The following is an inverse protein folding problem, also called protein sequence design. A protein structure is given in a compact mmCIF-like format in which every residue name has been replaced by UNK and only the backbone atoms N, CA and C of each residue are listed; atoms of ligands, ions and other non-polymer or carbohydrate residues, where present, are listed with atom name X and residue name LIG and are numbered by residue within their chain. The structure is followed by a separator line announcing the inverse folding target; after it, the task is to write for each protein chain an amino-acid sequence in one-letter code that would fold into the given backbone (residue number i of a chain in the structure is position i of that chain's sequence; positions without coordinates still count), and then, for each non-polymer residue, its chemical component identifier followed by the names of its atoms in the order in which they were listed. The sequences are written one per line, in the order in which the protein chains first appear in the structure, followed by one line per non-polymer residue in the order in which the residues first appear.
data_IF_048917923371
#
_entry.id   IF_048917923371
#
_cell.length_a   1.000
_cell.length_b   1.000
_cell.length_c   1.000
_cell.angle_alpha   90.00
_cell.angle_beta   90.00
_cell.angle_gamma   90.00
#
_symmetry.space_group_name_H-M   'P 1'
#
loop_
_entity.id
_entity.type
_entity.pdbx_description
1 polymer ?
#
# COMPACT_ATOMS: atom_id res chain seq x y z
N UNK A 1 28.62 22.13 -36.96
CA UNK A 1 28.33 22.18 -35.79
C UNK A 1 28.39 20.98 -34.94
N UNK A 2 29.53 21.26 -34.63
CA UNK A 2 29.58 19.85 -33.83
C UNK A 2 29.16 20.22 -31.90
N UNK A 3 28.62 19.29 -31.02
CA UNK A 3 29.19 19.24 -29.84
C UNK A 3 29.17 17.87 -29.37
N UNK A 4 30.97 17.70 -29.11
CA UNK A 4 31.41 16.46 -28.61
C UNK A 4 30.60 16.48 -27.12
N UNK A 5 30.44 15.27 -26.49
CA UNK A 5 30.53 15.01 -24.92
C UNK A 5 31.14 14.75 -24.35
N UNK A 6 32.68 15.74 -24.08
CA UNK A 6 33.67 15.20 -23.34
C UNK A 6 33.57 14.65 -21.62
N UNK A 7 33.53 13.83 -21.64
CA UNK A 7 33.57 13.02 -20.46
C UNK A 7 34.69 13.49 -19.48
N UNK A 8 34.03 14.33 -18.31
CA UNK A 8 34.95 14.84 -17.43
C UNK A 8 35.61 14.09 -16.21
N UNK A 9 36.68 13.44 -16.26
CA UNK A 9 37.25 12.86 -16.13
C UNK A 9 37.73 13.56 -14.62
N UNK A 10 37.24 13.49 -13.18
CA UNK A 10 37.87 13.43 -12.06
C UNK A 10 39.34 13.57 -11.55
N UNK A 11 40.20 13.91 -11.94
CA UNK A 11 41.56 14.01 -11.73
C UNK A 11 41.39 13.88 -9.66
N UNK A 12 42.22 13.07 -9.64
CA UNK A 12 42.51 13.14 -7.69
C UNK A 12 43.56 14.05 -7.90
N UNK A 13 43.95 14.92 -7.45
CA UNK A 13 44.71 16.08 -7.00
C UNK A 13 45.00 15.39 -5.27
N UNK A 14 46.30 15.02 -5.21
CA UNK A 14 46.69 15.47 -4.34
C UNK A 14 46.94 16.46 -3.38
N UNK A 15 46.83 16.49 -2.03
CA UNK A 15 47.75 17.99 -1.23
C UNK A 15 46.39 19.44 -1.16
N UNK A 16 45.78 19.31 0.03
CA UNK A 16 45.80 19.80 1.26
C UNK A 16 44.83 19.56 1.96
N UNK A 17 45.47 19.42 3.48
CA UNK A 17 44.53 19.56 4.22
C UNK A 17 45.11 20.85 5.06
N UNK A 18 44.32 21.71 6.23
CA UNK A 18 42.94 21.30 7.15
C UNK A 18 41.97 22.14 7.21
N UNK A 19 41.48 21.86 7.80
CA UNK A 19 40.17 22.61 8.58
C UNK A 19 38.65 22.95 8.47
N UNK A 20 37.56 22.79 8.45
CA UNK A 20 36.36 22.89 8.61
C UNK A 20 35.45 21.50 8.63
N UNK A 21 34.01 21.42 9.43
CA UNK A 21 33.67 19.89 9.02
C UNK A 21 32.65 20.62 7.44
N UNK A 22 32.64 19.85 6.95
CA UNK A 22 31.62 19.77 5.66
C UNK A 22 30.83 18.58 5.80
N UNK A 23 30.25 18.98 6.60
CA UNK A 23 28.38 18.45 6.34
C UNK A 23 27.90 17.12 6.63
N UNK A 24 27.45 16.36 7.12
CA UNK A 24 26.36 15.24 6.59
C UNK A 24 25.33 15.60 5.46
N UNK A 25 25.73 16.46 4.78
CA UNK A 25 24.23 16.68 3.88
C UNK A 25 25.39 15.98 2.55
N UNK A 26 26.70 17.08 2.37
CA UNK A 26 27.18 16.32 1.27
C UNK A 26 27.61 14.71 1.22
N UNK A 27 27.56 14.17 2.29
CA UNK A 27 28.05 12.57 2.50
C UNK A 27 26.78 11.89 1.99
N UNK A 28 25.20 12.60 2.71
CA UNK A 28 24.13 12.14 2.46
C UNK A 28 24.13 12.24 0.62
N UNK A 29 24.26 13.26 -0.19
CA UNK A 29 23.95 13.04 -1.43
C UNK A 29 24.87 12.26 -2.11
N UNK A 30 26.06 12.28 -1.87
CA UNK A 30 27.47 11.10 -2.75
C UNK A 30 26.62 10.00 -2.69
N UNK A 31 25.74 9.59 -0.99
CA UNK A 31 25.22 7.77 -1.19
C UNK A 31 24.00 8.25 -1.98
N UNK A 32 23.76 9.01 -2.39
CA UNK A 32 22.52 8.75 -2.65
C UNK A 32 22.11 8.67 -4.39
N UNK A 33 23.33 9.17 -5.19
CA UNK A 33 23.17 8.15 -6.34
C UNK A 33 23.07 7.07 -7.09
N UNK A 34 24.44 6.43 -6.52
CA UNK A 34 25.17 4.71 -6.46
C UNK A 34 23.73 4.06 -6.35
N UNK A 35 23.41 3.89 -5.22
CA UNK A 35 22.14 3.21 -4.92
C UNK A 35 21.34 3.18 -5.97
N UNK A 36 20.30 4.12 -6.35
CA UNK A 36 19.19 4.10 -7.55
C UNK A 36 19.71 4.02 -8.65
N UNK A 37 21.66 4.23 -8.97
CA UNK A 37 21.80 4.08 -10.04
C UNK A 37 22.34 2.60 -10.44
N UNK A 38 22.73 1.99 -9.47
CA UNK A 38 22.71 0.28 -9.22
C UNK A 38 21.51 -0.03 -9.57
N UNK A 39 20.46 0.04 -8.44
CA UNK A 39 19.36 -0.44 -8.67
C UNK A 39 18.42 -0.15 -10.17
N UNK A 40 19.11 1.02 -10.41
CA UNK A 40 17.87 0.96 -11.97
C UNK A 40 19.19 0.36 -12.88
N UNK A 41 20.41 -0.12 -12.84
CA UNK A 41 21.51 -0.55 -14.05
C UNK A 41 21.44 -2.22 -13.98
N UNK A 42 20.85 -2.39 -13.27
CA UNK A 42 20.80 -3.80 -12.88
C UNK A 42 21.89 -4.84 -12.67
N UNK A 43 22.26 -4.43 -11.40
CA UNK A 43 23.15 -4.65 -10.33
C UNK A 43 22.46 -4.43 -9.26
N UNK A 44 21.81 -5.49 -8.74
CA UNK A 44 21.14 -5.56 -7.60
C UNK A 44 21.70 -6.18 -6.61
N UNK A 45 23.04 -7.08 -6.45
CA UNK A 45 23.93 -7.76 -5.67
C UNK A 45 24.39 -6.46 -5.23
N UNK A 46 25.01 -5.44 -5.74
CA UNK A 46 25.63 -4.82 -4.81
C UNK A 46 24.91 -3.02 -4.73
N UNK A 47 23.81 -3.17 -5.01
CA UNK A 47 22.64 -2.13 -4.44
C UNK A 47 22.30 -2.47 -3.12
N UNK A 48 22.10 -4.24 -2.92
CA UNK A 48 22.13 -4.56 -1.13
C UNK A 48 23.03 -4.87 -0.99
N UNK A 49 24.58 -5.62 -1.02
CA UNK A 49 25.17 -5.44 -0.20
C UNK A 49 25.60 -3.91 0.26
N UNK A 50 25.94 -2.69 -0.57
CA UNK A 50 26.10 -1.46 0.20
C UNK A 50 24.68 -1.12 1.17
N UNK A 51 23.78 -1.37 1.15
CA UNK A 51 23.25 -1.51 2.52
C UNK A 51 23.22 -2.46 3.51
N UNK A 52 23.88 -3.74 3.39
CA UNK A 52 23.89 -4.15 4.54
C UNK A 52 24.54 -4.02 5.55
N UNK A 53 25.78 -3.02 5.33
CA UNK A 53 26.60 -2.36 6.34
C UNK A 53 26.33 -0.92 7.13
N UNK A 54 25.47 -0.41 6.58
CA UNK A 54 24.47 1.04 6.91
C UNK A 54 23.29 0.35 7.96
N UNK A 55 22.86 -0.93 7.76
CA UNK A 55 22.23 -1.27 9.23
C UNK A 55 23.26 -1.56 10.45
N UNK A 56 24.07 -1.81 10.60
CA UNK A 56 25.16 -1.54 11.68
C UNK A 56 25.79 -0.75 12.11
N UNK A 57 24.87 0.48 11.50
CA UNK A 57 25.31 1.80 12.18
C UNK A 57 24.70 2.20 13.15
N UNK A 58 24.70 2.42 14.33
CA UNK A 58 23.11 2.58 15.07
C UNK A 58 22.75 3.93 15.43
N UNK A 59 22.95 4.81 14.08
CA UNK A 59 21.47 6.24 13.69
C UNK A 59 21.37 5.86 12.47
N UNK A 60 21.53 5.67 11.30
CA UNK A 60 21.12 5.47 9.59
C UNK A 60 19.15 5.47 10.02
N UNK A 61 19.09 6.41 9.43
CA UNK A 61 17.51 6.47 9.62
C UNK A 61 16.97 6.87 7.54
N UNK A 62 17.09 5.19 6.74
CA UNK A 62 16.87 5.71 5.44
C UNK A 62 15.63 6.92 5.42
N UNK A 63 16.09 7.72 3.96
CA UNK A 63 15.33 8.06 3.63
C UNK A 63 14.43 7.02 2.36
N UNK A 64 12.92 8.32 2.43
CA UNK A 64 12.31 7.20 1.25
C UNK A 64 12.57 7.08 0.33
N UNK A 65 13.63 7.51 -1.11
CA UNK A 65 14.42 7.29 -1.96
C UNK A 65 15.14 6.43 -2.05
N UNK A 66 15.61 5.84 -0.63
CA UNK A 66 16.75 5.01 -0.30
C UNK A 66 15.98 4.09 -0.50
N UNK A 67 14.69 3.92 0.53
CA UNK A 67 14.20 2.64 0.85
C UNK A 67 13.28 2.16 -0.64
N UNK A 68 13.22 2.54 -1.23
CA UNK A 68 12.73 2.62 -2.74
C UNK A 68 13.44 1.78 -4.00
N UNK A 69 14.85 2.35 -3.90
CA UNK A 69 15.82 1.76 -4.15
C UNK A 69 16.35 0.41 -3.84
N UNK A 70 16.18 0.28 -2.79
CA UNK A 70 16.28 -1.57 -2.28
C UNK A 70 15.71 -1.92 -2.62
N UNK A 71 14.13 -1.70 -2.35
CA UNK A 71 13.20 -2.98 -2.80
C UNK A 71 12.98 -2.57 -4.17
N UNK A 72 13.44 -1.74 -5.45
CA UNK A 72 14.00 -2.01 -6.88
C UNK A 72 14.74 -3.02 -7.02
N UNK A 73 16.01 -3.00 -6.06
CA UNK A 73 16.86 -3.84 -6.72
C UNK A 73 16.44 -5.51 -5.71
N UNK A 74 15.56 -5.70 -4.66
CA UNK A 74 14.96 -6.87 -4.21
C UNK A 74 14.22 -7.30 -5.50
N UNK A 75 13.48 -6.56 -6.21
CA UNK A 75 12.37 -6.96 -7.05
C UNK A 75 13.36 -7.48 -8.00
N UNK A 76 14.35 -6.70 -8.64
CA UNK A 76 15.28 -7.31 -9.80
C UNK A 76 16.07 -8.38 -9.52
N UNK A 77 16.46 -9.04 -7.97
CA UNK A 77 17.08 -10.27 -7.91
C UNK A 77 16.42 -11.33 -7.95
N UNK A 78 14.76 -11.19 -7.10
CA UNK A 78 14.17 -12.05 -7.36
C UNK A 78 13.77 -12.35 -8.39
N UNK A 79 14.02 -11.56 -9.88
CA UNK A 79 13.45 -11.74 -10.80
C UNK A 79 14.79 -12.45 -11.58
N UNK A 80 15.76 -12.10 -11.69
CA UNK A 80 17.35 -12.66 -11.91
C UNK A 80 17.05 -14.44 -10.91
N UNK A 81 16.79 -14.67 -10.18
CA UNK A 81 17.12 -15.60 -9.46
C UNK A 81 15.93 -16.64 -9.68
N UNK A 82 14.61 -16.32 -9.96
CA UNK A 82 13.46 -16.78 -10.27
C UNK A 82 13.68 -17.60 -11.79
N UNK A 83 14.28 -16.81 -12.52
CA UNK A 83 14.57 -17.10 -13.83
C UNK A 83 16.31 -18.49 -13.78
N UNK A 84 16.80 -18.04 -13.11
CA UNK A 84 17.92 -19.09 -12.67
C UNK A 84 17.43 -20.51 -12.22
N UNK A 85 16.56 -20.11 -11.56
CA UNK A 85 15.65 -21.44 -10.89
C UNK A 85 14.88 -22.29 -12.09
N UNK A 86 14.24 -21.50 -12.98
CA UNK A 86 13.64 -22.05 -13.96
C UNK A 86 14.49 -22.64 -15.19
N UNK A 87 15.63 -22.03 -15.48
CA UNK A 87 16.68 -22.68 -16.30
C UNK A 87 17.36 -23.59 -15.74
N UNK A 88 17.83 -23.94 -14.36
CA UNK A 88 17.84 -24.88 -13.85
C UNK A 88 17.14 -25.92 -13.43
N UNK A 89 15.98 -25.58 -14.51
CA UNK A 89 14.72 -26.92 -14.53
C UNK A 89 13.92 -27.39 -13.27
N UNK A 90 14.16 -26.45 -11.82
CA UNK A 90 13.17 -26.19 -10.87
C UNK A 90 12.18 -25.32 -11.05
N UNK A 91 11.11 -26.30 -11.25
CA UNK A 91 9.82 -25.49 -11.15
C UNK A 91 9.12 -24.90 -10.18
N UNK A 92 9.06 -23.42 -10.22
CA UNK A 92 8.49 -22.32 -9.27
C UNK A 92 6.86 -23.15 -8.73
N UNK A 93 6.67 -23.41 -7.47
CA UNK A 93 5.40 -23.12 -7.13
C UNK A 93 4.30 -22.04 -6.64
N UNK A 94 3.44 -22.37 -6.10
CA UNK A 94 2.21 -21.30 -6.18
C UNK A 94 3.01 -20.38 -4.74
N UNK A 95 3.56 -20.83 -3.61
CA UNK A 95 4.17 -20.06 -2.57
C UNK A 95 5.52 -19.48 -3.31
N UNK A 96 6.52 -19.36 -4.46
CA UNK A 96 7.61 -18.98 -4.76
C UNK A 96 6.92 -17.63 -5.41
N UNK A 97 5.41 -18.42 -6.97
CA UNK A 97 5.17 -17.38 -7.08
C UNK A 97 4.13 -16.33 -6.37
N UNK A 98 3.47 -16.20 -5.22
CA UNK A 98 2.98 -15.11 -4.62
C UNK A 98 4.26 -14.48 -3.98
N UNK A 99 5.14 -15.17 -3.32
CA UNK A 99 6.37 -14.33 -2.36
C UNK A 99 6.86 -13.29 -3.57
N UNK A 100 7.03 -13.65 -4.93
CA UNK A 100 7.55 -13.05 -6.49
C UNK A 100 6.67 -11.85 -6.37
N UNK A 101 5.09 -12.42 -6.21
CA UNK A 101 4.17 -11.08 -6.71
C UNK A 101 4.43 -9.83 -5.41
N UNK A 102 4.09 -10.19 -4.08
CA UNK A 102 4.46 -9.43 -3.05
C UNK A 102 5.57 -8.55 -2.97
N UNK A 103 7.00 -9.18 -3.31
CA UNK A 103 7.88 -8.06 -3.75
C UNK A 103 7.55 -7.15 -4.86
N UNK A 104 6.88 -7.72 -6.26
CA UNK A 104 6.95 -6.75 -7.32
C UNK A 104 5.82 -5.59 -6.95
N UNK A 105 5.04 -6.11 -6.36
CA UNK A 105 3.79 -5.48 -5.59
C UNK A 105 3.95 -3.84 -4.36
N UNK A 106 5.59 -4.42 -4.03
CA UNK A 106 6.02 -3.02 -3.05
C UNK A 106 6.72 -2.35 -3.76
N UNK A 107 7.42 -2.89 -4.85
CA UNK A 107 8.23 -2.08 -5.83
C UNK A 107 7.60 -1.63 -7.03
N UNK A 108 6.05 -1.42 -7.35
CA UNK A 108 5.46 -1.23 -8.07
C UNK A 108 5.81 -0.84 -9.22
N UNK A 109 6.79 -1.49 -9.77
CA UNK A 109 7.32 -2.11 -11.21
C UNK A 109 7.17 -2.81 -11.97
N UNK A 110 5.89 -2.64 -12.98
CA UNK A 110 5.33 -3.26 -14.09
C UNK A 110 6.53 -3.95 -14.81
N UNK A 111 7.69 -3.64 -15.05
CA UNK A 111 8.69 -4.51 -16.04
C UNK A 111 8.99 -5.42 -14.77
N UNK A 112 9.17 -5.58 -13.73
CA UNK A 112 9.51 -6.89 -12.88
C UNK A 112 8.67 -7.77 -12.66
N UNK A 113 7.11 -6.93 -12.52
CA UNK A 113 5.77 -7.54 -12.25
C UNK A 113 5.46 -8.89 -13.89
N UNK A 114 5.99 -8.43 -15.08
CA UNK A 114 5.28 -9.13 -16.18
C UNK A 114 5.94 -10.40 -15.99
N UNK A 115 7.00 -10.45 -15.91
CA UNK A 115 7.37 -12.15 -16.06
C UNK A 115 7.20 -12.93 -15.22
N UNK A 116 7.03 -12.68 -14.05
CA UNK A 116 6.29 -13.17 -12.97
C UNK A 116 4.59 -12.96 -12.82
N UNK A 117 3.87 -12.74 -13.69
CA UNK A 117 2.42 -12.56 -14.06
C UNK A 117 1.95 -13.52 -15.29
N UNK A 118 3.40 -13.38 -16.26
CA UNK A 118 3.37 -14.11 -17.81
C UNK A 118 3.29 -15.53 -17.12
N UNK A 119 4.56 -16.43 -15.96
CA UNK A 119 5.07 -17.19 -15.77
C UNK A 119 3.28 -18.11 -14.94
N UNK A 120 3.00 -17.24 -14.07
CA UNK A 120 1.50 -17.61 -12.98
C UNK A 120 0.52 -17.78 -14.22
N UNK A 121 0.31 -16.60 -15.23
CA UNK A 121 -0.69 -17.27 -16.33
C UNK A 121 -0.86 -18.40 -16.78
N UNK A 122 0.19 -18.62 -17.61
CA UNK A 122 1.27 -20.02 -18.56
C UNK A 122 0.56 -21.16 -16.97
N UNK A 123 1.73 -20.89 -16.28
CA UNK A 123 1.39 -22.41 -15.67
C UNK A 123 -0.28 -22.60 -15.12
N UNK A 124 -1.37 -22.15 -15.22
CA UNK A 124 -2.57 -22.16 -14.91
C UNK A 124 -2.86 -21.36 -13.15
N UNK A 125 -1.75 -21.06 -13.02
CA UNK A 125 -2.33 -20.80 -11.37
C UNK A 125 -3.05 -19.81 -11.18
N UNK A 126 -3.80 -19.22 -12.35
CA UNK A 126 -4.97 -17.74 -12.16
C UNK A 126 -6.19 -18.05 -11.52
N UNK A 127 -6.29 -19.77 -11.36
CA UNK A 127 -7.23 -20.28 -10.41
C UNK A 127 -7.06 -20.98 -9.53
N UNK A 128 -5.86 -20.48 -8.92
CA UNK A 128 -5.42 -20.81 -7.04
C UNK A 128 -5.70 -19.04 -6.88
N UNK A 129 -6.28 -19.17 -5.55
CA UNK A 129 -7.54 -18.13 -4.83
C UNK A 129 -5.93 -17.75 -4.30
N UNK A 130 -4.94 -17.89 -3.67
CA UNK A 130 -3.50 -17.20 -2.83
C UNK A 130 -2.74 -16.57 -4.39
N UNK A 131 -2.18 -17.44 -5.10
CA UNK A 131 -1.96 -16.74 -6.36
C UNK A 131 -2.41 -15.10 -6.78
N UNK A 132 -4.02 -15.68 -7.37
CA UNK A 132 -4.72 -14.59 -7.48
C UNK A 132 -5.00 -13.11 -6.64
N UNK A 133 -5.01 -13.44 -5.47
CA UNK A 133 -4.86 -12.15 -4.38
C UNK A 133 -3.56 -11.77 -4.82
N UNK A 134 -2.73 -12.59 -4.78
CA UNK A 134 -1.47 -11.61 -4.81
C UNK A 134 -1.40 -10.89 -5.89
N UNK A 135 -1.47 -11.45 -7.24
CA UNK A 135 -1.67 -10.94 -8.50
C UNK A 135 -3.14 -9.27 -8.65
N UNK A 136 -4.27 -9.53 -7.91
CA UNK A 136 -4.80 -8.25 -7.47
C UNK A 136 -4.19 -7.47 -6.71
N UNK A 137 -3.51 -7.44 -5.66
CA UNK A 137 -2.83 -6.50 -4.45
C UNK A 137 -1.80 -5.76 -5.40
N UNK A 138 -0.55 -6.98 -6.62
CA UNK A 138 -0.05 -6.73 -7.31
C UNK A 138 -0.37 -5.38 -8.76
N UNK A 139 -1.58 -5.30 -9.25
CA UNK A 139 -2.24 -4.67 -10.18
C UNK A 139 -2.69 -3.43 -9.47
N UNK A 140 -3.45 -3.37 -8.30
CA UNK A 140 -3.78 -2.61 -7.65
C UNK A 140 -2.74 -1.45 -6.85
N UNK A 141 -1.82 -1.72 -6.84
CA UNK A 141 -0.92 -1.00 -6.66
C UNK A 141 0.15 -0.42 -7.45
N UNK A 142 0.13 -1.73 -8.30
CA UNK A 142 0.72 -0.48 -9.87
C UNK A 142 -0.14 0.24 -10.63
N UNK A 143 -1.10 0.57 -10.17
CA UNK A 143 -1.91 1.53 -10.71
C UNK A 143 -3.19 0.81 -12.05
N UNK A 144 -2.75 -0.51 -11.93
CA UNK A 144 -4.08 -0.78 -13.12
C UNK A 144 -5.10 -1.67 -12.47
N UNK A 145 -6.05 -1.06 -11.97
CA UNK A 145 -7.04 -1.16 -11.22
C UNK A 145 -8.14 -2.35 -12.05
N UNK A 146 -8.39 -2.20 -14.00
CA UNK A 146 -9.03 -2.42 -14.90
C UNK A 146 -8.35 -4.00 -14.90
N UNK A 147 -7.73 -4.44 -14.76
CA UNK A 147 -6.21 -5.86 -14.72
C UNK A 147 -7.33 -6.25 -13.36
N UNK A 148 -7.11 -6.21 -12.60
CA UNK A 148 -7.19 -6.38 -11.17
C UNK A 148 -8.66 -6.64 -10.94
N UNK A 149 -9.81 -6.38 -11.52
CA UNK A 149 -11.41 -6.11 -11.49
C UNK A 149 -11.09 -7.14 -12.64
N UNK A 150 -11.12 -7.18 -13.57
CA UNK A 150 -10.91 -8.59 -14.71
C UNK A 150 -10.41 -9.76 -14.08
N UNK A 151 -9.21 -9.42 -13.70
CA UNK A 151 -8.94 -11.73 -12.75
C UNK A 151 -9.64 -11.56 -11.66
N UNK A 152 -10.65 -10.54 -10.82
CA UNK A 152 -11.40 -10.87 -9.78
C UNK A 152 -12.63 -11.33 -10.37
N UNK A 153 -13.14 -10.85 -11.08
CA UNK A 153 -14.49 -11.59 -12.05
C UNK A 153 -14.08 -12.94 -12.69
N UNK A 154 -13.04 -13.13 -13.49
CA UNK A 154 -12.75 -14.97 -13.88
C UNK A 154 -12.30 -15.62 -12.57
N UNK A 155 -12.51 -15.18 -11.54
CA UNK A 155 -12.11 -16.77 -10.40
C UNK A 155 -13.44 -16.54 -10.02
N UNK A 156 -13.61 -18.46 -10.70
CA UNK A 156 -14.58 -19.68 -10.33
C UNK A 156 -14.84 -19.29 -8.52
N UNK A 157 -14.31 -19.15 -7.60
CA UNK A 157 -14.31 -18.88 -6.27
C UNK A 157 -13.52 -17.89 -5.92
N UNK A 158 -14.37 -16.76 -4.99
CA UNK A 158 -14.08 -15.40 -4.17
C UNK A 158 -14.28 -16.09 -2.98
N UNK A 159 -13.14 -16.20 -2.22
CA UNK A 159 -13.46 -15.91 -0.52
C UNK A 159 -13.05 -14.55 -0.05
N UNK A 160 -13.13 -14.54 1.75
CA UNK A 160 -13.16 -13.62 2.21
C UNK A 160 -11.59 -12.40 1.88
N UNK A 161 -10.52 -13.23 1.92
CA UNK A 161 -9.34 -13.04 1.30
C UNK A 161 -9.14 -12.58 -0.05
N UNK A 162 -9.59 -12.89 -1.00
CA UNK A 162 -9.59 -11.89 -2.39
C UNK A 162 -10.89 -10.81 -2.43
N UNK A 163 -12.00 -10.44 -1.64
CA UNK A 163 -12.53 -9.62 -2.03
C UNK A 163 -11.94 -8.75 -0.67
N UNK A 164 -11.75 -8.85 0.27
CA UNK A 164 -10.73 -8.23 0.88
C UNK A 164 -9.76 -7.17 0.56
N UNK A 165 -9.17 -8.12 -0.50
CA UNK A 165 -7.73 -7.60 -1.50
C UNK A 165 -8.23 -6.60 -2.63
N UNK A 166 -9.39 -6.83 -2.81
CA UNK A 166 -10.29 -6.05 -3.68
C UNK A 166 -10.67 -4.99 -3.18
N UNK A 167 -11.57 -4.70 -2.05
CA UNK A 167 -11.86 -3.98 -1.39
C UNK A 167 -10.66 -3.15 -1.16
N UNK A 168 -9.40 -3.40 -0.66
CA UNK A 168 -8.56 -2.90 0.24
C UNK A 168 -7.81 -1.65 -1.13
N UNK A 169 -7.18 -2.41 -2.13
CA UNK A 169 -7.11 -1.73 -2.92
C UNK A 169 -7.48 -0.63 -3.64
N UNK A 170 -8.94 -0.81 -4.08
CA UNK A 170 -10.30 0.21 -4.41
C UNK A 170 -9.76 1.95 -3.51
N UNK A 171 -9.94 1.32 -2.45
CA UNK A 171 -9.56 2.36 -1.16
C UNK A 171 -8.86 2.98 -1.31
N UNK A 172 -7.37 2.34 -1.38
CA UNK A 172 -6.20 2.98 -1.55
C UNK A 172 -5.58 3.86 -2.76
N UNK A 173 -6.54 3.34 -3.84
CA UNK A 173 -6.57 4.28 -5.27
C UNK A 173 -7.36 5.51 -5.01
N UNK A 174 -8.31 5.39 -3.97
CA UNK A 174 -9.12 6.60 -4.08
C UNK A 174 -10.77 6.24 -4.65
N UNK A 175 -10.97 4.91 -5.22
CA UNK A 175 -12.24 4.56 -6.01
C UNK A 175 -13.19 4.17 -4.69
N UNK A 176 -13.61 5.56 -4.22
CA UNK A 176 -14.69 5.30 -3.64
C UNK A 176 -16.04 4.34 -4.33
N UNK A 177 -16.32 4.76 -5.11
CA UNK A 177 -17.26 4.53 -5.92
C UNK A 177 -17.38 2.90 -6.37
N UNK A 178 -16.43 2.25 -6.47
CA UNK A 178 -15.67 0.73 -6.77
C UNK A 178 -15.81 -0.02 -5.22
N UNK A 179 -15.50 0.63 -4.35
CA UNK A 179 -15.49 -0.06 -3.33
C UNK A 179 -16.17 -0.18 -2.67
N UNK A 180 -17.51 1.08 -2.66
CA UNK A 180 -19.12 0.82 -2.94
C UNK A 180 -19.68 -0.14 -3.48
N UNK A 181 -19.18 -0.76 -4.83
CA UNK A 181 -19.99 -1.85 -5.33
C UNK A 181 -19.42 -3.00 -5.01
N UNK A 182 -18.26 -3.32 -4.86
CA UNK A 182 -17.21 -4.53 -4.43
C UNK A 182 -17.84 -4.79 -3.58
N UNK A 183 -18.14 -4.19 -2.33
CA UNK A 183 -18.90 -3.84 -0.76
C UNK A 183 -20.83 -4.78 -1.19
N UNK A 184 -21.17 -4.26 -1.75
CA UNK A 184 -22.73 -4.69 -2.39
C UNK A 184 -22.68 -5.83 -2.84
N UNK A 185 -21.95 -6.59 -4.17
CA UNK A 185 -21.53 -7.26 -4.96
C UNK A 185 -20.95 -8.08 -3.63
N UNK A 186 -19.93 -8.27 -2.79
CA UNK A 186 -19.77 -9.30 -1.29
C UNK A 186 -21.11 -9.94 -0.60
N UNK A 187 -21.94 -8.71 -0.16
CA UNK A 187 -22.89 -8.79 0.29
C UNK A 187 -24.34 -9.50 -0.40
N UNK A 188 -24.19 -9.38 -1.64
CA UNK A 188 -25.32 -10.28 -2.29
C UNK A 188 -24.53 -11.63 -2.78
N UNK A 189 -23.07 -11.68 -2.20
CA UNK A 189 -22.68 -13.77 -2.25
C UNK A 189 -22.85 -14.01 -1.01
N UNK A 190 -23.66 -13.59 -0.17
CA UNK A 190 -23.21 -14.34 1.51
C UNK A 190 -22.23 -13.71 1.90
N UNK A 191 -21.42 -13.38 1.43
CA UNK A 191 -19.95 -12.99 2.50
C UNK A 191 -20.27 -11.58 2.89
N UNK A 192 -20.03 -11.92 4.24
CA UNK A 192 -19.94 -10.90 5.29
C UNK A 192 -18.35 -10.39 5.41
N UNK A 193 -18.59 -9.00 5.63
CA UNK A 193 -17.39 -7.85 5.77
C UNK A 193 -17.33 -8.09 7.36
N UNK A 194 -15.75 -8.47 7.33
CA UNK A 194 -15.05 -7.88 8.81
C UNK A 194 -14.94 -7.14 8.86
N UNK A 195 -14.41 -6.16 10.33
CA UNK A 195 -13.79 -5.26 10.87
C UNK A 195 -13.25 -4.60 10.18
N UNK A 196 -12.32 -4.73 9.62
CA UNK A 196 -11.06 -4.68 8.46
C UNK A 196 -11.70 -3.96 6.91
N UNK A 197 -12.54 -4.44 6.79
CA UNK A 197 -13.20 -4.21 5.78
C UNK A 197 -14.74 -3.22 6.15
N UNK A 198 -15.25 -3.42 7.15
CA UNK A 198 -15.95 -2.06 7.60
C UNK A 198 -15.32 -0.61 7.46
N UNK A 199 -14.21 -0.84 8.21
CA UNK A 199 -13.13 0.25 8.53
C UNK A 199 -13.13 1.33 7.14
N UNK A 200 -12.61 0.51 5.95
CA UNK A 200 -12.02 0.43 4.64
C UNK A 200 -13.45 1.35 3.85
N UNK A 201 -14.56 0.46 4.27
CA UNK A 201 -15.94 0.91 3.44
C UNK A 201 -16.50 2.57 3.91
N UNK A 202 -16.14 2.66 5.51
CA UNK A 202 -16.41 3.86 6.09
C UNK A 202 -15.22 5.21 5.34
N UNK A 203 -14.06 4.18 5.34
CA UNK A 203 -13.71 5.96 4.47
C UNK A 203 -13.62 5.86 3.43
N UNK A 204 -14.07 4.71 2.60
CA UNK A 204 -14.53 5.26 1.35
C UNK A 204 -16.13 6.13 1.42
N UNK A 205 -16.67 5.94 2.31
CA UNK A 205 -18.04 6.64 2.26
C UNK A 205 -17.71 8.07 2.61
N UNK A 206 -17.18 8.27 3.81
CA UNK A 206 -16.58 9.46 3.89
C UNK A 206 -16.26 10.70 3.15
N UNK A 207 -15.32 10.13 1.82
CA UNK A 207 -14.77 11.13 1.18
C UNK A 207 -16.08 11.25 0.27
N UNK A 208 -17.42 10.75 0.32
CA UNK A 208 -17.94 10.77 -0.65
C UNK A 208 -19.46 12.05 -0.51
N UNK A 209 -19.46 12.05 1.17
CA UNK A 209 -20.15 13.06 1.54
C UNK A 209 -21.72 12.86 1.65
N UNK A 210 -21.99 11.39 1.44
CA UNK A 210 -23.43 11.32 0.85
C UNK A 210 -23.96 10.57 2.60
N UNK A 211 -24.88 11.66 3.26
CA UNK A 211 -25.60 11.59 4.48
C UNK A 211 -27.14 9.97 4.31
N UNK A 212 -27.53 9.75 3.14
CA UNK A 212 -28.44 9.09 3.40
C UNK A 212 -27.80 7.31 2.74
N UNK A 213 -26.54 7.54 2.13
CA UNK A 213 -25.61 6.73 1.90
C UNK A 213 -24.96 6.02 3.19
N UNK A 214 -24.27 6.80 4.42
CA UNK A 214 -24.28 6.69 5.84
C UNK A 214 -25.01 6.18 6.19
N UNK A 215 -26.21 6.52 6.55
CA UNK A 215 -27.12 6.31 7.29
C UNK A 215 -27.34 4.79 7.42
N UNK A 216 -27.54 4.43 6.05
CA UNK A 216 -27.88 3.10 5.45
C UNK A 216 -26.86 2.35 5.77
N UNK A 217 -25.72 2.66 5.84
CA UNK A 217 -24.20 1.58 6.40
C UNK A 217 -24.54 1.72 8.01
N UNK A 218 -24.65 2.82 8.83
CA UNK A 218 -24.94 2.57 10.38
C UNK A 218 -25.86 1.94 10.46
N UNK A 219 -26.92 1.72 9.44
CA UNK A 219 -27.94 0.73 9.75
C UNK A 219 -27.43 -0.71 9.81
N UNK A 220 -26.42 -1.25 8.60
CA UNK A 220 -26.00 -2.38 8.85
C UNK A 220 -24.93 -2.77 9.93
N UNK A 221 -24.04 -1.47 10.08
CA UNK A 221 -23.24 -1.66 11.41
C UNK A 221 -23.75 -2.60 12.56
N UNK A 222 -24.85 -1.70 12.89
CA UNK A 222 -25.62 -1.97 14.27
C UNK A 222 -26.18 -3.59 13.91
N UNK A 223 -26.70 -3.84 13.22
CA UNK A 223 -27.50 -4.97 12.77
C UNK A 223 -26.34 -6.17 13.14
N UNK A 224 -25.15 -5.83 12.31
CA UNK A 224 -23.90 -6.79 12.12
C UNK A 224 -23.28 -6.70 13.15
N UNK A 225 -23.88 -6.42 14.38
CA UNK A 225 -22.81 -5.89 15.54
C UNK A 225 -21.88 -5.71 15.60
N UNK A 226 -21.14 -4.78 15.12
CA UNK A 226 -20.19 -3.74 14.80
C UNK A 226 -19.84 -2.35 15.77
N UNK A 227 -21.25 -2.61 16.62
CA UNK A 227 -21.66 -1.02 17.14
C UNK A 227 -20.65 -0.26 17.96
N UNK A 228 -20.42 -1.68 19.28
CA UNK A 228 -19.47 -1.74 19.76
C UNK A 228 -17.87 -1.87 19.40
N UNK A 229 -17.59 -1.82 18.68
CA UNK A 229 -16.49 -2.27 17.78
C UNK A 229 -15.06 -0.63 18.01
N UNK A 230 -14.26 -0.99 18.66
CA UNK A 230 -13.36 0.38 19.01
C UNK A 230 -12.85 0.32 17.50
N UNK A 231 -12.44 -0.10 16.85
CA UNK A 231 -12.07 -0.15 15.12
C UNK A 231 -12.69 0.30 14.38
N UNK A 232 -14.13 0.23 14.58
CA UNK A 232 -14.96 0.93 13.31
C UNK A 232 -15.95 1.72 14.02
N UNK A 233 -15.57 2.39 14.96
CA UNK A 233 -16.38 3.73 15.96
C UNK A 233 -15.61 4.95 15.41
N UNK A 234 -14.89 4.93 15.42
CA UNK A 234 -13.82 6.30 15.34
C UNK A 234 -14.32 6.36 13.78
N UNK A 235 -14.10 5.68 12.54
CA UNK A 235 -14.66 5.91 11.17
C UNK A 235 -15.60 6.47 11.11
N UNK A 236 -16.47 5.56 11.83
CA UNK A 236 -18.17 6.12 11.88
C UNK A 236 -18.41 7.67 12.38
N UNK A 237 -17.31 8.00 13.56
CA UNK A 237 -17.86 9.28 13.92
C UNK A 237 -16.97 10.15 12.75
N UNK A 238 -16.41 9.93 12.23
CA UNK A 238 -15.45 10.64 11.11
C UNK A 238 -16.12 11.07 9.90
N UNK A 239 -16.75 9.81 9.60
CA UNK A 239 -17.86 9.51 8.47
C UNK A 239 -19.05 10.41 8.61
N UNK A 240 -19.67 10.69 10.06
CA UNK A 240 -20.37 11.65 10.54
C UNK A 240 -19.76 12.88 10.09
N UNK A 241 -18.81 12.99 10.55
CA UNK A 241 -18.05 14.27 11.11
C UNK A 241 -17.96 15.07 9.60
N UNK A 242 -17.79 14.59 8.26
CA UNK A 242 -17.23 14.68 7.20
C UNK A 242 -18.70 15.46 6.59
N UNK A 243 -19.94 14.50 6.86
CA UNK A 243 -21.45 14.67 5.86
C UNK A 243 -21.85 15.50 7.02
N UNK A 244 -21.66 16.40 7.78
CA UNK A 244 -21.88 18.05 7.90
C UNK A 244 -22.86 17.14 9.02
N UNK A 245 -22.70 16.14 9.94
CA UNK A 245 -23.74 15.73 11.00
C UNK A 245 -23.09 15.35 12.19
N UNK A 246 -22.97 16.73 12.85
CA UNK A 246 -22.10 16.25 14.02
C UNK A 246 -23.15 16.10 15.50
N UNK A 247 -24.53 15.74 14.86
CA UNK A 247 -25.37 15.36 16.12
C UNK A 247 -25.66 14.10 15.85
N UNK A 248 -25.22 13.57 14.87
CA UNK A 248 -25.29 12.10 14.31
C UNK A 248 -23.50 11.22 14.99
N UNK A 249 -22.60 12.18 14.72
CA UNK A 249 -21.28 11.70 15.40
C UNK A 249 -21.02 11.76 16.60
N UNK A 250 -21.86 12.72 17.54
CA UNK A 250 -22.24 12.82 18.85
C UNK A 250 -22.98 11.49 19.15
N UNK A 251 -23.87 11.01 18.88
CA UNK A 251 -24.72 10.12 19.37
C UNK A 251 -24.13 8.49 19.22
N UNK A 252 -23.39 8.48 18.23
CA UNK A 252 -22.46 7.28 17.89
C UNK A 252 -21.24 7.33 19.32
N UNK A 253 -20.74 8.84 19.10
CA UNK A 253 -19.85 8.50 20.25
C UNK A 253 -20.55 8.43 21.26
N UNK A 254 -21.49 8.62 22.08
CA UNK A 254 -21.84 8.76 23.02
C UNK A 254 -22.68 7.02 23.59
N UNK A 255 -22.78 6.43 22.61
CA UNK A 255 -23.00 4.71 22.32
C UNK A 255 -22.12 4.05 22.42
N UNK A 256 -21.09 4.38 22.43
CA UNK A 256 -19.64 3.43 22.29
C UNK A 256 -19.29 3.45 23.81
N UNK A 257 -19.14 2.39 24.40
CA UNK A 257 -18.85 1.95 25.84
C UNK A 257 -17.13 2.29 26.14
N UNK A 258 -16.40 1.87 25.48
CA UNK A 258 -14.92 2.17 25.39
C UNK A 258 -14.42 3.26 24.65
N UNK A 259 -14.09 4.58 25.13
CA UNK A 259 -13.81 6.21 24.68
C UNK A 259 -12.06 6.02 24.36
N UNK A 260 -11.41 5.58 24.66
CA UNK A 260 -9.89 5.84 24.73
C UNK A 260 -9.64 6.08 23.43
N UNK A 261 -10.10 5.57 22.23
CA UNK A 261 -9.54 5.71 21.40
C UNK A 261 -9.91 6.63 20.21
N UNK A 262 -11.34 6.93 20.48
CA UNK A 262 -12.54 7.61 19.58
C UNK A 262 -12.37 9.12 19.66
N UNK A 263 -12.26 9.42 21.02
CA UNK A 263 -11.93 10.32 21.59
C UNK A 263 -11.38 11.48 20.43
N UNK A 264 -10.09 11.44 20.08
CA UNK A 264 -9.44 12.19 18.46
C UNK A 264 -9.58 12.08 17.38
N UNK A 265 -11.29 10.97 17.21
CA UNK A 265 -11.97 11.22 16.16
C UNK A 265 -12.76 12.29 16.58
N UNK A 266 -13.82 12.59 17.49
CA UNK A 266 -14.82 13.46 17.94
C UNK A 266 -14.09 14.90 18.20
N UNK A 267 -13.17 14.94 18.50
CA UNK A 267 -12.39 16.10 18.56
C UNK A 267 -12.08 16.87 17.06
N UNK A 268 -11.44 15.77 16.19
CA UNK A 268 -11.49 15.93 14.90
C UNK A 268 -12.85 16.51 14.35
N UNK A 269 -14.24 16.18 14.70
CA UNK A 269 -15.06 16.28 14.16
C UNK A 269 -15.56 17.93 14.85
N UNK A 270 -15.48 17.62 15.81
CA UNK A 270 -16.06 19.42 16.34
C UNK A 270 -15.18 20.30 15.58
N UNK A 271 -13.34 20.43 15.40
CA UNK A 271 -13.14 21.24 14.73
C UNK A 271 -13.39 21.43 13.10
N UNK A 272 -14.22 20.35 12.60
CA UNK A 272 -14.42 20.96 11.39
C UNK A 272 -15.72 21.36 11.22
N UNK A 273 -16.08 21.09 12.47
CA UNK A 273 -17.84 22.06 12.31
C UNK A 273 -17.77 23.27 12.97
N UNK A 274 -16.00 23.81 13.49
CA UNK A 274 -16.22 25.23 14.05
C UNK A 274 -16.88 25.11 15.72
N UNK A 275 -16.96 24.39 16.09
CA UNK A 275 -17.17 23.90 17.07
C UNK A 275 -16.44 23.36 18.69
N UNK A 276 -15.37 24.22 18.43
CA UNK A 276 -13.73 23.21 19.69
C UNK A 276 -14.48 23.63 20.45
N UNK A 277 -15.15 25.13 20.91
CA UNK A 277 -15.47 25.49 22.31
C UNK A 277 -16.83 24.10 23.30
N UNK A 278 -17.12 23.53 22.27
CA UNK A 278 -17.85 22.25 22.95
C UNK A 278 -17.43 21.04 23.19
N UNK A 279 -16.07 21.29 23.07
CA UNK A 279 -15.30 19.96 23.79
C UNK A 279 -15.09 19.59 25.21
N UNK A 280 -15.80 20.34 25.93
CA UNK A 280 -15.32 20.30 27.20
C UNK A 280 -16.35 19.82 28.00
N UNK A 281 -16.37 18.42 28.12
CA UNK A 281 -17.75 17.79 28.68
C UNK A 281 -16.75 16.15 29.20
#
# INVERSE_FOLDING_TARGET
MGRDFRIVSCGISTEDKPDHPTTPIALKACTRLPALEHGKNGCPEEAIAFFSPMEMAEHFNPDLVMLVGVVSACAQLLNYRFNEMIDGGVEPNSVTVVSALQVCAVACSLEECKMIHVFAVWKGFKLDVSVATALIDMHMKCFLPDKAIDLFERMPRKDVVLWAALLRGNTQNGMAHKSMEVFRNMLSNEMQPDAVAMVKILAACSESGILQQDVCLHGYIIISGFNNNIFVGAPLIELYSKCCSIDNATKVFEGIIHKDVIWSAMIAGYGIHGQGENFFF
#
